data_IF_916358269768
#
_entry.id   IF_916358269768
#
_cell.length_a   1.000
_cell.length_b   1.000
_cell.length_c   1.000
_cell.angle_alpha   90.00
_cell.angle_beta   90.00
_cell.angle_gamma   90.00
#
_symmetry.space_group_name_H-M   'P 1'
#
loop_
_entity.id
_entity.type
_entity.pdbx_description
1 polymer ?
#
# COMPACT_ATOMS: atom_id res chain seq x y z
N UNK A 1 -3.45 50.31 -53.82
CA UNK A 1 -4.42 49.04 -52.65
C UNK A 1 -3.26 48.37 -52.79
N UNK A 2 -3.32 47.68 -51.18
CA UNK A 2 -2.64 46.49 -50.40
C UNK A 2 -3.36 46.38 -49.55
N UNK A 3 -3.98 44.87 -49.51
CA UNK A 3 -4.75 44.06 -48.47
C UNK A 3 -3.97 43.48 -47.90
N UNK A 4 -4.25 44.12 -46.57
CA UNK A 4 -3.53 43.04 -45.30
C UNK A 4 -4.66 41.58 -45.05
N UNK A 5 -3.00 40.54 -45.16
CA UNK A 5 -4.01 39.29 -44.79
C UNK A 5 -3.96 39.44 -43.47
N UNK A 6 -4.87 39.08 -42.15
CA UNK A 6 -4.61 38.76 -41.03
C UNK A 6 -4.43 37.34 -40.91
N UNK A 7 -3.34 37.29 -40.01
CA UNK A 7 -3.20 35.52 -39.36
C UNK A 7 -4.13 35.29 -38.12
N UNK A 8 -4.95 34.47 -38.18
CA UNK A 8 -5.74 33.84 -36.90
C UNK A 8 -4.40 33.13 -36.29
N UNK A 9 -3.93 32.99 -35.43
CA UNK A 9 -3.18 32.63 -34.41
C UNK A 9 -3.91 31.60 -33.69
N UNK A 10 -3.82 30.15 -34.32
CA UNK A 10 -4.24 29.00 -33.61
C UNK A 10 -3.12 28.96 -32.31
N UNK A 11 -3.93 29.35 -30.98
CA UNK A 11 -3.42 28.80 -29.96
C UNK A 11 -3.27 27.49 -29.67
N UNK A 12 -2.31 26.71 -29.67
CA UNK A 12 -2.14 25.18 -29.40
C UNK A 12 -2.00 25.12 -27.82
N UNK A 13 -2.89 24.91 -27.29
CA UNK A 13 -3.27 24.25 -25.96
C UNK A 13 -2.58 23.12 -25.63
N UNK A 14 -0.89 23.15 -25.23
CA UNK A 14 -0.44 22.41 -24.67
C UNK A 14 -0.62 21.09 -23.28
N UNK A 15 -1.37 20.34 -24.02
CA UNK A 15 -2.16 19.50 -23.07
C UNK A 15 -0.56 18.78 -22.31
N UNK A 16 -0.28 19.52 -21.14
CA UNK A 16 1.06 18.76 -20.42
C UNK A 16 0.09 17.01 -19.97
N UNK A 17 1.09 15.64 -20.58
CA UNK A 17 0.07 14.50 -20.15
C UNK A 17 1.36 14.85 -18.96
N UNK A 18 0.94 15.17 -17.69
CA UNK A 18 2.00 14.17 -16.51
C UNK A 18 1.80 13.00 -16.82
N UNK A 19 2.99 12.48 -17.29
CA UNK A 19 3.77 11.25 -17.59
C UNK A 19 3.19 10.72 -15.92
N UNK A 20 2.50 9.64 -15.67
CA UNK A 20 2.74 8.85 -14.54
C UNK A 20 4.37 8.48 -14.58
N UNK A 21 4.90 8.55 -13.28
CA UNK A 21 6.22 7.99 -13.00
C UNK A 21 6.30 5.99 -13.65
N UNK A 22 6.73 6.12 -14.70
CA UNK A 22 7.05 4.62 -15.34
C UNK A 22 7.43 4.16 -14.27
N UNK A 23 7.15 3.04 -12.76
CA UNK A 23 7.93 2.17 -12.40
C UNK A 23 8.70 1.91 -13.13
N UNK A 24 10.13 1.63 -13.03
CA UNK A 24 10.92 1.19 -13.79
C UNK A 24 11.13 -0.30 -13.03
N UNK A 25 10.55 -1.49 -13.62
CA UNK A 25 10.83 -2.58 -12.97
C UNK A 25 11.98 -2.46 -12.80
N UNK A 26 12.27 -3.39 -10.78
CA UNK A 26 13.44 -3.37 -10.44
C UNK A 26 14.47 -4.63 -10.73
N UNK A 27 14.81 -4.40 -11.93
CA UNK A 27 15.67 -5.80 -12.48
C UNK A 27 16.40 -5.97 -11.30
N UNK A 28 16.97 -7.07 -11.17
CA UNK A 28 17.65 -7.66 -10.28
C UNK A 28 17.20 -8.57 -8.77
N UNK A 29 16.59 -8.59 -8.88
CA UNK A 29 15.81 -9.01 -7.22
C UNK A 29 16.25 -8.22 -6.04
N UNK A 30 15.46 -6.93 -6.40
CA UNK A 30 15.68 -5.79 -5.14
C UNK A 30 14.66 -4.87 -5.47
N UNK A 31 13.89 -5.42 -4.09
CA UNK A 31 12.68 -4.14 -3.80
C UNK A 31 13.29 -3.46 -2.79
N UNK A 32 12.56 -2.13 -2.33
CA UNK A 32 12.86 -1.64 -2.07
C UNK A 32 11.72 -1.10 -0.70
N UNK A 33 11.47 -2.30 0.13
CA UNK A 33 10.78 -2.08 1.17
C UNK A 33 10.49 -1.07 1.87
N UNK A 34 9.18 -0.13 1.95
CA UNK A 34 8.39 0.21 2.38
C UNK A 34 6.90 -0.02 2.52
N UNK A 35 6.80 -0.14 4.13
CA UNK A 35 5.47 -0.67 5.05
C UNK A 35 4.63 -0.18 5.81
N UNK A 36 3.58 0.03 6.39
CA UNK A 36 3.47 0.27 7.33
C UNK A 36 1.83 -1.47 7.89
N UNK A 37 2.29 -1.59 8.81
CA UNK A 37 1.63 -2.86 10.11
C UNK A 37 1.27 -2.36 10.82
N UNK A 38 -0.41 -2.31 10.96
CA UNK A 38 -0.84 -2.05 12.19
C UNK A 38 -1.09 -3.92 12.98
N UNK A 39 -0.33 -3.64 14.04
CA UNK A 39 -0.12 -4.89 14.83
C UNK A 39 -0.78 -4.86 15.93
N UNK A 40 -1.63 -6.52 16.30
CA UNK A 40 -1.53 -6.63 17.57
C UNK A 40 -0.80 -7.64 18.38
N UNK A 41 -0.29 -7.30 19.49
CA UNK A 41 0.44 -8.19 20.80
C UNK A 41 -0.87 -8.47 21.55
N UNK A 42 -0.08 -9.75 22.15
CA UNK A 42 -0.30 -10.21 23.30
C UNK A 42 0.41 -10.69 24.44
N UNK A 43 0.26 -11.07 25.49
CA UNK A 43 1.09 -12.14 26.14
C UNK A 43 0.89 -13.56 25.90
N UNK A 44 1.82 -14.15 26.23
CA UNK A 44 1.81 -15.51 26.25
C UNK A 44 2.20 -16.48 27.20
N UNK A 45 0.91 -17.25 27.85
CA UNK A 45 1.06 -18.00 29.16
C UNK A 45 2.71 -18.74 29.09
N UNK A 46 2.98 -19.24 28.33
CA UNK A 46 4.47 -19.62 28.35
C UNK A 46 4.83 -19.34 27.10
N UNK A 47 6.65 -19.30 27.24
CA UNK A 47 7.52 -18.96 26.66
C UNK A 47 7.67 -20.52 25.59
N UNK A 48 8.18 -19.83 24.37
CA UNK A 48 9.06 -20.74 23.61
C UNK A 48 10.09 -22.18 24.23
N UNK A 49 10.58 -23.04 24.14
CA UNK A 49 11.49 -24.12 24.90
C UNK A 49 12.42 -22.81 24.51
N UNK A 50 13.59 -23.22 25.56
CA UNK A 50 15.00 -22.52 25.31
C UNK A 50 15.23 -21.08 25.81
N UNK A 51 13.56 -20.65 26.56
CA UNK A 51 14.04 -18.66 26.71
C UNK A 51 14.26 -19.36 28.36
N UNK A 52 14.71 -18.33 28.85
CA UNK A 52 15.32 -18.22 30.33
C UNK A 52 13.82 -18.48 30.71
N UNK A 53 13.93 -18.46 32.55
CA UNK A 53 12.61 -18.93 33.09
C UNK A 53 11.73 -17.11 33.80
N UNK A 54 13.26 -16.23 33.62
CA UNK A 54 12.57 -14.70 34.34
C UNK A 54 12.16 -13.83 33.46
N UNK A 55 11.74 -14.67 31.92
CA UNK A 55 11.48 -14.05 30.59
C UNK A 55 9.88 -14.18 30.70
N UNK A 56 8.94 -12.89 30.35
CA UNK A 56 7.73 -13.02 29.74
C UNK A 56 7.66 -12.61 28.13
N UNK A 57 6.92 -13.40 27.66
CA UNK A 57 6.87 -13.44 26.53
C UNK A 57 5.66 -12.86 26.03
N UNK A 58 5.72 -12.28 24.41
CA UNK A 58 4.96 -11.79 23.64
C UNK A 58 4.75 -12.10 22.18
N UNK A 59 3.41 -12.57 21.60
CA UNK A 59 3.26 -12.65 20.45
C UNK A 59 2.98 -11.03 19.31
N UNK A 60 3.61 -10.73 18.22
CA UNK A 60 3.17 -9.83 17.60
C UNK A 60 2.60 -9.67 16.30
N UNK A 61 1.69 -10.02 15.84
CA UNK A 61 1.33 -10.27 14.69
C UNK A 61 0.49 -9.19 13.95
N UNK A 62 0.67 -8.85 13.05
CA UNK A 62 0.64 -7.83 11.73
C UNK A 62 -0.17 -8.34 10.34
N UNK A 63 -1.06 -8.02 9.52
CA UNK A 63 -1.56 -7.88 7.81
C UNK A 63 -1.13 -6.20 7.37
N UNK A 64 -1.04 -6.37 6.02
CA UNK A 64 -0.74 -5.01 5.43
C UNK A 64 -0.72 -5.41 3.98
N UNK A 65 -0.86 -4.44 3.24
CA UNK A 65 -0.72 -4.18 1.83
C UNK A 65 0.30 -4.05 1.43
N UNK A 66 1.13 -4.86 0.89
CA UNK A 66 2.83 -4.38 0.53
C UNK A 66 3.00 -4.14 -0.90
N UNK A 67 3.60 -2.88 -1.55
CA UNK A 67 3.66 -2.46 -3.11
C UNK A 67 4.99 -3.65 -3.30
N UNK A 68 4.75 -4.20 -4.44
CA UNK A 68 5.88 -5.28 -5.15
C UNK A 68 5.64 -6.36 -4.41
N UNK A 69 4.53 -6.46 -3.08
CA UNK A 69 4.82 -7.88 -2.58
C UNK A 69 3.33 -8.26 -2.34
N UNK A 70 2.31 -7.46 -2.11
CA UNK A 70 0.64 -7.58 -2.30
C UNK A 70 0.54 -7.94 -0.51
N UNK A 71 0.00 -8.93 -0.30
CA UNK A 71 -0.93 -9.42 1.12
C UNK A 71 0.02 -9.56 1.65
N UNK A 72 0.63 -8.93 2.71
CA UNK A 72 1.58 -9.72 3.93
C UNK A 72 0.99 -9.71 5.12
N UNK A 73 0.99 -10.81 5.48
CA UNK A 73 1.51 -11.21 7.24
C UNK A 73 2.75 -11.32 8.05
N UNK A 74 3.02 -9.93 9.05
CA UNK A 74 4.00 -10.01 10.20
C UNK A 74 3.90 -10.99 10.80
N UNK A 75 4.53 -11.87 11.84
CA UNK A 75 4.75 -12.68 12.93
C UNK A 75 6.05 -12.53 13.53
N UNK A 76 6.37 -12.02 14.70
CA UNK A 76 7.20 -12.40 15.35
C UNK A 76 7.18 -12.03 16.84
N UNK A 77 8.16 -12.93 18.06
CA UNK A 77 7.78 -12.72 19.23
C UNK A 77 8.45 -11.56 20.09
N UNK A 78 8.54 -11.53 21.01
CA UNK A 78 9.50 -10.29 22.30
C UNK A 78 9.36 -11.49 23.21
N UNK A 79 10.59 -11.37 24.05
CA UNK A 79 10.74 -11.66 25.07
C UNK A 79 10.96 -10.33 26.31
N UNK A 80 10.75 -10.15 27.06
CA UNK A 80 11.00 -8.92 28.40
C UNK A 80 11.01 -9.45 29.69
N UNK A 81 12.50 -9.06 30.29
CA UNK A 81 13.24 -9.50 31.48
C UNK A 81 12.85 -8.39 32.52
N UNK A 82 11.85 -7.51 32.13
CA UNK A 82 11.77 -6.73 33.32
C UNK A 82 12.58 -5.02 33.15
N UNK A 83 13.70 -4.98 31.81
CA UNK A 83 14.19 -4.01 31.84
C UNK A 83 14.84 -4.06 30.46
N UNK A 84 14.49 -5.23 29.86
CA UNK A 84 14.73 -5.07 28.38
C UNK A 84 14.01 -6.09 27.27
N UNK A 85 13.27 -5.25 26.04
CA UNK A 85 12.81 -6.24 25.54
C UNK A 85 14.12 -6.79 23.93
N UNK A 86 13.58 -8.03 24.23
CA UNK A 86 14.59 -9.27 23.45
C UNK A 86 13.78 -9.92 21.77
N UNK A 87 13.98 -9.56 20.95
CA UNK A 87 13.21 -9.88 19.75
C UNK A 87 13.60 -11.35 19.36
N UNK A 88 12.44 -12.46 19.28
CA UNK A 88 13.69 -13.79 19.56
C UNK A 88 13.76 -13.82 17.94
N UNK A 89 14.57 -14.80 17.13
CA UNK A 89 14.99 -15.28 16.31
C UNK A 89 14.11 -15.11 15.12
N UNK A 90 12.94 -15.02 15.84
CA UNK A 90 11.49 -15.89 14.17
C UNK A 90 11.12 -15.01 13.86
N UNK A 91 11.75 -13.79 12.94
CA UNK A 91 11.09 -12.91 12.13
C UNK A 91 10.65 -13.51 10.63
N UNK A 92 9.39 -13.39 10.24
CA UNK A 92 8.61 -13.96 9.46
C UNK A 92 8.01 -13.63 8.74
N UNK A 93 7.53 -12.76 7.40
CA UNK A 93 7.23 -12.11 6.55
C UNK A 93 6.54 -13.19 6.10
N UNK A 94 4.93 -13.61 5.78
CA UNK A 94 4.26 -14.24 5.31
C UNK A 94 3.62 -13.82 3.71
N UNK A 95 4.20 -13.78 2.86
CA UNK A 95 3.14 -13.01 1.62
C UNK A 95 2.44 -14.27 0.75
N UNK A 96 1.17 -14.10 0.84
CA UNK A 96 0.18 -14.71 0.40
C UNK A 96 -0.06 -15.65 -0.85
N UNK A 97 0.27 -16.66 -0.85
CA UNK A 97 0.29 -17.56 -2.24
C UNK A 97 1.97 -17.41 -2.90
N UNK A 98 2.73 -17.01 -2.24
CA UNK A 98 4.42 -16.84 -2.55
C UNK A 98 5.63 -17.30 -1.90
N UNK A 99 5.36 -17.49 -0.70
CA UNK A 99 6.25 -18.07 0.54
C UNK A 99 6.01 -16.98 1.56
N UNK A 100 7.28 -17.43 2.55
CA UNK A 100 8.10 -16.64 3.21
C UNK A 100 8.99 -15.98 3.20
N UNK A 101 9.18 -14.67 3.82
CA UNK A 101 11.22 -14.60 4.30
C UNK A 101 11.39 -14.27 6.00
N UNK A 102 12.43 -14.75 6.10
CA UNK A 102 12.45 -15.21 7.46
C UNK A 102 13.66 -14.02 7.65
N UNK A 103 13.82 -13.75 8.75
CA UNK A 103 15.00 -13.21 9.27
C UNK A 103 15.50 -13.32 10.84
N UNK A 104 17.02 -12.69 10.97
CA UNK A 104 16.77 -12.46 12.40
C UNK A 104 16.38 -11.26 12.77
N UNK A 105 16.23 -10.60 14.11
CA UNK A 105 16.11 -9.28 15.01
C UNK A 105 17.46 -9.25 15.64
N UNK A 106 18.20 -7.97 15.48
CA UNK A 106 19.31 -7.68 16.15
C UNK A 106 19.45 -6.80 17.11
N UNK A 107 19.42 -7.37 18.03
CA UNK A 107 19.57 -5.83 19.70
C UNK A 107 18.63 -5.89 20.23
N UNK A 108 18.50 -5.80 21.81
CA UNK A 108 17.68 -5.52 22.85
C UNK A 108 17.42 -3.66 22.52
N UNK A 109 15.96 -4.31 23.07
CA UNK A 109 15.37 -3.05 23.12
C UNK A 109 15.05 -2.53 24.51
N UNK A 110 15.71 -1.88 24.78
CA UNK A 110 15.98 -1.75 26.75
C UNK A 110 15.35 -0.10 26.96
N UNK A 111 14.61 0.06 28.37
CA UNK A 111 14.61 1.20 28.79
C UNK A 111 13.23 2.13 28.34
N UNK A 112 12.09 1.06 28.25
CA UNK A 112 11.13 1.92 28.01
C UNK A 112 9.54 0.90 28.26
N UNK A 113 9.11 1.36 29.28
CA UNK A 113 7.44 0.87 29.23
C UNK A 113 6.11 1.59 28.53
N UNK A 114 5.21 1.00 27.34
CA UNK A 114 4.31 1.43 26.94
C UNK A 114 3.74 2.48 27.74
N UNK A 115 3.39 3.60 26.83
CA UNK A 115 3.72 3.75 25.28
C UNK A 115 5.35 3.86 25.05
N UNK A 116 5.86 3.43 23.81
CA UNK A 116 7.44 3.81 23.63
C UNK A 116 6.96 3.43 21.95
N UNK A 117 8.08 4.14 21.78
CA UNK A 117 8.64 3.82 20.52
C UNK A 117 10.09 3.02 20.08
N UNK A 118 9.79 1.83 19.79
CA UNK A 118 11.09 0.93 19.49
C UNK A 118 11.43 0.65 18.28
N UNK A 119 13.07 0.56 17.76
CA UNK A 119 13.53 0.17 16.73
C UNK A 119 14.65 -0.96 16.88
N UNK A 120 13.98 -1.51 15.59
CA UNK A 120 14.51 -3.30 15.15
C UNK A 120 15.53 -2.80 14.25
N UNK A 121 15.92 -4.14 13.88
CA UNK A 121 17.33 -3.93 13.01
C UNK A 121 17.26 -5.98 12.84
N UNK A 122 16.79 -6.12 11.18
CA UNK A 122 16.29 -7.21 10.94
C UNK A 122 17.56 -7.34 9.74
N UNK A 123 18.05 -8.62 9.89
CA UNK A 123 18.84 -9.13 8.81
C UNK A 123 18.17 -10.38 8.73
N UNK A 124 17.55 -10.11 7.04
CA UNK A 124 16.80 -11.17 6.14
C UNK A 124 17.45 -12.19 6.32
N UNK A 125 17.61 -13.74 6.19
CA UNK A 125 18.52 -14.46 5.84
C UNK A 125 18.24 -16.02 5.23
N UNK A 126 16.78 -15.88 4.67
CA UNK A 126 15.77 -16.61 3.77
C UNK A 126 14.71 -16.32 3.84
N UNK A 127 14.14 -17.00 3.32
CA UNK A 127 12.56 -17.61 2.73
C UNK A 127 12.39 -19.03 1.89
N UNK A 128 11.27 -18.68 1.64
CA UNK A 128 10.21 -19.97 1.04
C UNK A 128 9.71 -19.96 -0.35
N UNK A 129 9.38 -21.00 -0.95
CA UNK A 129 8.34 -20.66 -2.22
C UNK A 129 9.12 -19.46 -3.26
N UNK A 130 8.60 -18.28 -3.31
CA UNK A 130 8.95 -17.70 -4.37
C UNK A 130 10.31 -16.61 -3.73
N UNK A 131 10.58 -16.95 -2.84
CA UNK A 131 11.55 -15.86 -1.60
C UNK A 131 12.77 -16.97 -1.54
N UNK A 132 12.51 -18.05 -1.46
CA UNK A 132 14.14 -18.85 -1.30
C UNK A 132 15.44 -18.11 -2.03
N UNK A 133 16.43 -18.44 -0.64
CA UNK A 133 17.04 -17.25 -0.56
C UNK A 133 16.92 -16.10 -0.67
N UNK A 134 16.18 -15.16 0.11
CA UNK A 134 16.20 -14.26 0.34
C UNK A 134 17.10 -13.93 1.21
N UNK A 135 17.41 -12.58 0.67
CA UNK A 135 18.40 -11.52 1.92
C UNK A 135 18.00 -10.77 2.14
N UNK A 136 18.88 -9.69 2.87
CA UNK A 136 18.68 -7.57 3.00
C UNK A 136 18.63 -8.03 4.46
N UNK A 137 18.52 -6.37 4.42
CA UNK A 137 17.81 -6.04 5.17
C UNK A 137 16.58 -4.90 6.37
N UNK A 138 16.10 -4.93 6.69
CA UNK A 138 14.91 -4.22 7.11
C UNK A 138 15.00 -3.48 8.58
N UNK A 139 14.56 -1.71 8.74
CA UNK A 139 14.51 -1.71 9.73
C UNK A 139 13.27 -1.49 10.35
N UNK A 140 12.63 -1.81 11.50
CA UNK A 140 11.48 -1.73 11.63
C UNK A 140 11.39 -0.58 13.27
N UNK A 141 10.62 0.15 12.91
CA UNK A 141 9.91 1.25 13.86
C UNK A 141 8.87 0.79 14.68
N UNK A 142 8.64 0.51 15.94
CA UNK A 142 7.36 -0.47 16.15
C UNK A 142 6.98 1.33 16.97
N UNK A 143 5.49 1.30 17.06
CA UNK A 143 4.99 2.15 18.19
C UNK A 143 4.12 1.19 18.51
N UNK A 144 4.21 1.26 20.20
CA UNK A 144 3.82 0.47 21.01
C UNK A 144 2.36 0.49 22.26
N UNK A 145 1.32 0.83 22.08
CA UNK A 145 0.27 0.78 23.01
C UNK A 145 0.08 -0.55 23.51
N UNK A 146 0.03 -0.33 24.94
CA UNK A 146 -0.99 -1.38 25.86
C UNK A 146 -2.60 -0.62 25.86
N UNK A 147 -3.37 -2.05 25.74
CA UNK A 147 -5.21 -1.46 26.02
C UNK A 147 -5.79 -2.00 27.27
N UNK A 148 -4.78 -3.28 27.50
CA UNK A 148 -5.21 -3.84 28.70
C UNK A 148 -3.88 -4.85 29.33
N UNK A 149 -4.08 -5.21 30.82
CA UNK A 149 -3.27 -6.25 31.16
C UNK A 149 -2.50 -7.28 30.13
N UNK A 150 -1.22 -7.30 29.26
CA UNK A 150 -0.84 -8.34 28.30
C UNK A 150 -0.86 -8.19 27.35
N UNK A 151 -2.34 -7.52 26.81
CA UNK A 151 -2.80 -7.39 25.26
C UNK A 151 -2.67 -5.62 24.89
N UNK A 152 -2.34 -5.43 23.67
CA UNK A 152 -1.92 -3.80 23.03
C UNK A 152 -2.00 -3.73 21.37
N UNK A 153 -2.10 -2.70 21.03
CA UNK A 153 -1.52 -2.67 19.68
C UNK A 153 -0.55 -2.32 19.32
N UNK A 154 0.16 -2.56 18.10
CA UNK A 154 1.47 -1.60 17.34
C UNK A 154 1.06 -1.02 16.20
N UNK A 155 2.14 0.13 16.21
CA UNK A 155 2.51 0.43 14.56
C UNK A 155 3.66 -0.12 14.15
N UNK A 156 4.24 -1.24 13.30
CA UNK A 156 5.46 -1.11 12.51
C UNK A 156 5.16 -0.55 11.21
N UNK A 157 6.48 -0.02 11.51
CA UNK A 157 7.01 0.87 10.13
C UNK A 157 8.27 0.25 9.57
N UNK A 158 7.96 -0.28 8.20
CA UNK A 158 9.38 -1.07 7.92
C UNK A 158 9.70 0.14 6.68
N UNK A 159 11.45 0.19 7.01
CA UNK A 159 12.22 0.49 5.88
C UNK A 159 13.73 -0.15 5.64
N UNK A 160 13.85 -0.72 4.18
CA UNK A 160 14.62 -1.55 4.03
C UNK A 160 14.79 -1.98 2.39
N UNK A 161 15.78 -3.15 2.71
CA UNK A 161 15.88 -3.86 1.01
C UNK A 161 15.31 -5.81 1.28
N UNK A 162 14.58 -5.85 0.32
CA UNK A 162 14.73 -7.40 0.27
C UNK A 162 15.38 -7.92 -1.28
N UNK A 163 16.35 -8.88 -0.91
CA UNK A 163 17.13 -9.09 -2.20
C UNK A 163 16.50 -10.56 -2.84
N UNK A 164 15.78 -10.92 -3.61
CA UNK A 164 15.84 -12.70 -3.92
C UNK A 164 16.21 -12.57 -5.31
N UNK A 165 17.55 -12.98 -5.66
CA UNK A 165 18.16 -13.32 -7.18
C UNK A 165 17.30 -14.51 -7.92
N UNK A 166 17.22 -13.61 -9.08
CA UNK A 166 16.87 -13.53 -10.32
C UNK A 166 14.80 -13.57 -10.29
N UNK A 167 14.24 -13.00 -9.07
CA UNK A 167 13.08 -12.51 -9.07
C UNK A 167 13.13 -11.21 -9.45
N UNK A 168 12.41 -10.78 -10.48
CA UNK A 168 11.68 -9.45 -10.79
C UNK A 168 10.41 -9.76 -10.22
N UNK A 169 10.29 -8.17 -9.03
CA UNK A 169 9.32 -7.49 -8.35
C UNK A 169 8.73 -6.88 -8.99
N UNK A 170 7.47 -7.07 -9.51
CA UNK A 170 6.39 -6.08 -10.02
C UNK A 170 6.18 -4.94 -9.06
N UNK A 171 6.24 -3.90 -9.49
CA UNK A 171 6.19 -2.39 -8.68
C UNK A 171 5.80 -1.00 -9.60
N UNK A 172 5.18 -1.87 -10.85
CA UNK A 172 4.49 -1.00 -11.70
C UNK A 172 3.03 -1.11 -11.19
N UNK A 173 2.40 -0.16 -11.46
CA UNK A 173 0.94 0.38 -11.14
C UNK A 173 0.00 0.43 -12.20
N UNK A 174 -1.22 0.24 -12.00
CA UNK A 174 -2.27 -0.37 -13.41
C UNK A 174 -2.20 1.18 -14.01
N UNK A 175 -2.50 1.08 -15.33
CA UNK A 175 -3.03 2.45 -15.90
C UNK A 175 -4.80 2.34 -16.22
N UNK A 176 -5.26 3.65 -15.40
CA UNK A 176 -6.68 3.66 -15.78
C UNK A 176 -6.80 4.44 -17.00
N UNK A 177 -7.63 3.89 -17.86
CA UNK A 177 -8.15 4.49 -18.72
C UNK A 177 -9.48 5.11 -18.91
N UNK A 178 -10.25 6.18 -19.69
CA UNK A 178 -11.76 5.89 -19.67
C UNK A 178 -11.80 7.55 -18.53
N UNK A 179 -11.42 7.81 -17.88
CA UNK A 179 -11.48 8.58 -16.50
C UNK A 179 -11.39 10.11 -17.18
N UNK A 180 -12.12 10.46 -17.71
CA UNK A 180 -12.56 11.75 -18.78
C UNK A 180 -13.74 12.54 -17.88
N UNK A 181 -13.45 14.04 -18.17
CA UNK A 181 -14.61 15.19 -17.58
C UNK A 181 -15.96 14.74 -18.73
N UNK A 182 -17.20 15.03 -18.00
CA UNK A 182 -17.91 14.86 -18.55
C UNK A 182 -18.99 15.44 -18.01
N UNK A 183 -20.36 16.19 -19.24
CA UNK A 183 -21.20 17.26 -18.95
C UNK A 183 -22.58 16.53 -19.49
N UNK A 184 -23.71 16.95 -18.64
CA UNK A 184 -24.81 16.15 -19.40
C UNK A 184 -25.88 17.37 -18.52
N UNK A 185 -27.31 17.40 -18.99
CA UNK A 185 -28.15 18.52 -18.43
C UNK A 185 -29.18 17.43 -17.71
N UNK A 186 -29.59 18.13 -16.94
CA UNK A 186 -30.94 17.03 -16.19
C UNK A 186 -32.41 17.32 -16.50
N UNK A 187 -32.93 16.29 -17.06
CA UNK A 187 -34.20 16.54 -17.30
C UNK A 187 -35.12 17.47 -16.84
N UNK A 188 -36.24 18.39 -17.04
CA UNK A 188 -37.17 19.12 -16.74
C UNK A 188 -37.90 18.52 -15.59
N UNK A 189 -37.25 19.29 -14.05
CA UNK A 189 -37.77 19.04 -12.96
C UNK A 189 -37.07 18.30 -11.73
N UNK A 190 -35.98 17.56 -12.58
CA UNK A 190 -35.28 16.64 -12.07
C UNK A 190 -33.58 17.38 -11.28
N UNK A 191 -33.65 17.17 -9.83
CA UNK A 191 -32.61 17.40 -8.92
C UNK A 191 -31.57 16.65 -9.23
N UNK A 192 -31.52 15.36 -9.48
CA UNK A 192 -30.81 14.30 -10.06
C UNK A 192 -30.91 13.43 -10.95
N UNK A 193 -29.48 12.81 -11.64
CA UNK A 193 -29.20 12.47 -13.13
C UNK A 193 -28.64 11.20 -12.66
N UNK A 194 -29.17 10.33 -13.07
CA UNK A 194 -28.29 8.55 -13.34
C UNK A 194 -27.27 9.36 -14.04
N UNK A 195 -25.76 8.92 -13.92
CA UNK A 195 -24.92 9.17 -14.59
C UNK A 195 -24.07 7.68 -14.88
N UNK A 196 -23.36 7.52 -15.91
CA UNK A 196 -22.81 6.08 -16.72
C UNK A 196 -21.80 6.58 -17.33
N UNK A 197 -20.59 5.93 -16.55
CA UNK A 197 -19.21 6.07 -17.69
C UNK A 197 -18.67 5.07 -17.45
N UNK A 198 -17.52 4.32 -17.98
CA UNK A 198 -16.16 3.48 -18.47
C UNK A 198 -15.13 3.26 -18.06
N UNK A 199 -14.85 3.42 -16.85
CA UNK A 199 -13.12 3.38 -16.83
C UNK A 199 -12.64 1.70 -16.72
N UNK A 200 -11.87 1.66 -17.23
CA UNK A 200 -10.74 0.50 -17.17
C UNK A 200 -9.16 0.55 -16.48
N UNK A 201 -8.81 -0.76 -16.11
CA UNK A 201 -7.32 -0.85 -15.80
C UNK A 201 -6.89 -1.68 -16.09
N UNK A 202 -5.65 -1.27 -16.70
CA UNK A 202 -4.83 -2.44 -17.13
C UNK A 202 -2.94 -2.33 -16.19
N UNK A 203 -2.53 -3.10 -16.12
CA UNK A 203 -1.41 -3.40 -15.38
C UNK A 203 -0.40 -4.24 -16.55
N UNK A 204 1.04 -3.99 -16.75
CA UNK A 204 1.33 -4.91 -17.85
C UNK A 204 1.72 -5.98 -17.81
N UNK A 205 2.30 -6.39 -15.97
CA UNK A 205 2.02 -7.88 -15.57
C UNK A 205 0.99 -8.76 -15.61
N UNK A 206 0.10 -7.96 -14.67
CA UNK A 206 -0.76 -8.51 -13.96
C UNK A 206 -2.54 -8.85 -15.27
N UNK A 207 -2.51 -8.07 -16.25
CA UNK A 207 -3.38 -7.66 -17.22
C UNK A 207 -4.38 -6.58 -16.85
N UNK A 208 -5.87 -7.45 -17.40
CA UNK A 208 -7.07 -6.35 -16.92
C UNK A 208 -7.28 -6.47 -15.31
N UNK A 209 -7.19 -5.05 -14.70
CA UNK A 209 -7.60 -4.84 -13.25
C UNK A 209 -8.82 -4.18 -13.07
N UNK A 210 -9.23 -4.72 -12.26
CA UNK A 210 -11.09 -3.82 -11.27
C UNK A 210 -10.77 -1.77 -11.05
N UNK A 211 -11.57 -1.44 -12.17
CA UNK A 211 -11.33 -0.14 -11.23
C UNK A 211 -12.43 0.10 -10.63
N UNK A 212 -12.17 0.87 -9.50
CA UNK A 212 -13.21 1.42 -8.52
C UNK A 212 -13.34 2.57 -8.10
N UNK A 213 -14.63 3.18 -8.94
CA UNK A 213 -14.88 4.44 -8.86
C UNK A 213 -15.95 4.66 -7.73
N UNK A 214 -15.17 6.29 -7.01
CA UNK A 214 -16.48 6.88 -6.56
C UNK A 214 -16.63 8.45 -6.34
N UNK A 215 -18.15 8.55 -6.91
CA UNK A 215 -19.22 7.99 -7.03
C UNK A 215 -19.52 6.72 -8.02
N UNK A 216 -19.58 5.77 -7.92
CA UNK A 216 -20.08 4.63 -9.17
C UNK A 216 -20.76 4.82 -10.08
N UNK A 217 -20.26 4.13 -11.08
CA UNK A 217 -21.45 4.47 -12.76
C UNK A 217 -22.07 3.81 -12.23
N UNK A 218 -23.37 4.71 -12.59
CA UNK A 218 -24.90 4.11 -12.50
C UNK A 218 -25.22 4.96 -10.99
N UNK A 219 -24.75 5.63 -10.42
CA UNK A 219 -24.83 6.45 -9.01
C UNK A 219 -25.94 7.67 -9.76
N UNK A 220 -26.66 7.91 -8.86
CA UNK A 220 -27.03 9.62 -8.87
C UNK A 220 -26.58 11.07 -8.50
N UNK A 221 -25.79 11.89 -9.60
CA UNK A 221 -25.40 12.90 -9.48
C UNK A 221 -26.40 14.09 -9.12
N UNK A 222 -26.51 15.13 -8.31
CA UNK A 222 -26.88 16.24 -8.14
C UNK A 222 -26.43 17.07 -9.31
N UNK A 223 -27.71 18.23 -9.44
CA UNK A 223 -26.67 19.64 -10.30
C UNK A 223 -25.85 20.27 -9.37
N UNK A 224 -24.49 20.41 -10.44
CA UNK A 224 -23.04 20.65 -10.16
C UNK A 224 -22.49 19.67 -10.59
N UNK A 225 -21.07 20.20 -10.18
CA UNK A 225 -19.75 19.68 -10.13
C UNK A 225 -19.80 18.39 -9.14
N UNK A 226 -19.27 17.04 -9.49
CA UNK A 226 -19.15 16.30 -9.07
C UNK A 226 -17.50 15.90 -9.13
N UNK A 227 -16.89 15.53 -8.18
CA UNK A 227 -15.37 14.90 -8.48
C UNK A 227 -15.57 13.40 -8.60
N UNK A 228 -15.28 12.69 -9.31
CA UNK A 228 -15.40 11.21 -9.22
C UNK A 228 -13.80 10.33 -9.27
N UNK A 229 -13.46 9.37 -8.15
CA UNK A 229 -12.07 8.89 -7.71
C UNK A 229 -11.86 7.71 -7.90
N UNK A 230 -11.23 7.54 -8.97
CA UNK A 230 -11.29 5.63 -9.34
C UNK A 230 -9.78 5.35 -9.00
N UNK A 231 -9.82 3.95 -8.24
CA UNK A 231 -8.40 3.48 -7.43
C UNK A 231 -8.26 2.00 -8.34
N UNK A 232 -7.17 1.85 -8.43
CA UNK A 232 -7.30 0.26 -9.35
C UNK A 232 -5.97 -0.06 -8.15
N UNK A 233 -5.63 -2.09 -8.04
CA UNK A 233 -4.71 -2.39 -7.56
C UNK A 233 -4.40 -3.10 -8.04
N UNK A 234 -3.21 -4.05 -8.21
CA UNK A 234 -2.64 -5.36 -8.72
C UNK A 234 -2.83 -6.28 -7.91
N UNK A 235 -1.99 -7.77 -8.32
CA UNK A 235 -2.26 -8.61 -7.62
C UNK A 235 -0.58 -8.01 -6.63
N UNK A 236 0.21 -7.52 -6.66
CA UNK A 236 1.42 -6.68 -6.60
C UNK A 236 1.41 -5.65 -5.25
N UNK A 237 -0.26 -5.26 -5.26
CA UNK A 237 -0.24 -4.20 -4.61
C UNK A 237 0.30 -2.56 -4.95
N UNK A 238 0.50 -2.54 -5.90
CA UNK A 238 0.70 -0.94 -6.60
C UNK A 238 -1.04 -0.41 -6.75
N UNK A 239 -0.82 0.51 -6.84
CA UNK A 239 -1.94 1.02 -6.78
C UNK A 239 -2.35 2.57 -7.97
N UNK A 240 -2.59 2.77 -8.70
CA UNK A 240 -3.27 4.03 -9.04
C UNK A 240 -4.52 4.41 -8.86
N UNK A 241 -4.51 6.05 -9.18
CA UNK A 241 -5.73 6.99 -8.60
C UNK A 241 -6.00 7.70 -10.10
N UNK A 242 -7.01 7.85 -10.92
CA UNK A 242 -7.29 8.82 -11.85
C UNK A 242 -8.59 9.32 -11.59
N UNK A 243 -8.89 10.57 -11.44
CA UNK A 243 -9.90 11.88 -11.28
C UNK A 243 -10.39 12.35 -12.23
N UNK A 244 -12.10 12.63 -12.34
CA UNK A 244 -12.34 13.57 -13.20
C UNK A 244 -13.70 14.21 -12.85
N UNK A 245 -14.41 15.33 -12.99
CA UNK A 245 -15.22 16.07 -12.94
C UNK A 245 -16.78 15.57 -14.21
N UNK A 246 -17.79 15.15 -12.98
CA UNK A 246 -18.89 15.26 -13.81
C UNK A 246 -20.20 16.49 -13.82
N UNK A 247 -20.62 16.93 -14.38
CA UNK A 247 -20.76 18.28 -14.60
C UNK A 247 -22.07 18.21 -15.07
N UNK A 248 -23.47 18.35 -13.91
CA UNK A 248 -24.73 18.52 -14.41
C UNK A 248 -25.59 19.39 -14.39
N UNK A 249 -25.74 19.80 -15.54
CA UNK A 249 -26.09 21.19 -15.66
C UNK A 249 -27.70 21.15 -15.44
N UNK A 250 -28.36 22.26 -15.13
CA UNK A 250 -29.96 22.66 -14.93
C UNK A 250 -30.69 21.77 -16.45
N UNK A 251 -31.80 22.13 -16.40
CA UNK A 251 -32.69 21.68 -17.63
C UNK A 251 -32.45 23.28 -18.49
N UNK A 252 -32.67 23.11 -19.60
CA UNK A 252 -33.12 24.56 -20.09
C UNK A 252 -34.40 24.74 -19.66
N UNK A 253 -34.19 25.90 -19.47
CA UNK A 253 -35.79 26.86 -19.44
C UNK A 253 -36.68 26.95 -21.04
#
# INVERSE_FOLDING_TARGET
MRRALSAVGMLAIAMTLVAGASGTNQANGTLQLKAKFPVKWHFLPACPTGQPSNVTCYSFDGQAVVPGLGRVTERYLKTYDGACARTLPDFVLTVAGKGDVSGTVTGPACGAVPPTQLTLDVTITGGTGTYAGASGSIQITSAVFERSAGVGVATDTYSGTLNVSGLEFDVTAPVLSGARAMTLRAPKGARRVKVRYAVSAHDAVDGAERAACKPSSGARFTIGRTRVTCTAMDSSANTATARFTVTVKPARR
#
